data_IF_271390259849
#
_entry.id   IF_271390259849
#
_cell.length_a   1.000
_cell.length_b   1.000
_cell.length_c   1.000
_cell.angle_alpha   90.00
_cell.angle_beta   90.00
_cell.angle_gamma   90.00
#
_symmetry.space_group_name_H-M   'P 1'
#
loop_
_entity.id
_entity.type
_entity.pdbx_description
1 polymer ?
#
# COMPACT_ATOMS: atom_id res chain seq x y z
N UNK A 1 38.16 18.63 -0.62
CA UNK A 1 36.88 17.87 -0.55
C UNK A 1 36.15 18.83 -1.48
N UNK A 2 35.45 19.60 -2.48
CA UNK A 2 34.48 20.36 -2.83
C UNK A 2 33.20 20.41 -1.93
N UNK A 3 33.30 21.45 -1.39
CA UNK A 3 31.97 21.95 -0.70
C UNK A 3 30.61 21.78 -1.38
N UNK A 4 30.66 21.96 -2.59
CA UNK A 4 29.27 21.90 -3.52
C UNK A 4 29.34 20.23 -3.34
N UNK A 5 29.89 19.47 -3.39
CA UNK A 5 30.08 17.76 -3.68
C UNK A 5 29.72 17.52 -2.14
N UNK A 6 29.46 17.99 -1.41
CA UNK A 6 29.16 17.45 -0.01
C UNK A 6 27.85 18.17 0.13
N UNK A 7 27.20 19.55 -0.21
CA UNK A 7 25.96 19.61 -0.40
C UNK A 7 25.07 18.29 -0.95
N UNK A 8 25.44 18.57 -2.50
CA UNK A 8 24.80 17.65 -3.03
C UNK A 8 24.41 16.49 -2.64
N UNK A 9 25.01 15.49 -2.23
CA UNK A 9 25.04 14.26 -1.38
C UNK A 9 24.23 14.25 -0.54
N UNK A 10 24.45 15.24 0.88
CA UNK A 10 23.59 15.52 1.69
C UNK A 10 22.17 15.99 1.53
N UNK A 11 21.61 16.56 0.21
CA UNK A 11 20.32 16.69 0.09
C UNK A 11 19.89 15.99 -0.85
N UNK A 12 20.22 14.64 -1.55
CA UNK A 12 20.34 13.60 -2.19
C UNK A 12 20.00 12.51 -1.14
N UNK A 13 20.82 12.48 -0.01
CA UNK A 13 20.60 11.50 1.31
C UNK A 13 19.36 11.51 1.85
N UNK A 14 18.94 13.22 2.03
CA UNK A 14 17.53 13.52 3.06
C UNK A 14 16.43 13.14 1.71
N UNK A 15 16.30 13.64 0.37
CA UNK A 15 15.60 12.87 -0.51
C UNK A 15 15.19 11.26 -0.54
N UNK A 16 16.05 10.74 -0.65
CA UNK A 16 16.33 9.22 -0.18
C UNK A 16 15.39 8.73 0.77
N UNK A 17 16.00 9.34 2.17
CA UNK A 17 15.39 9.03 3.49
C UNK A 17 13.92 9.65 3.72
N UNK A 18 12.88 10.80 2.38
CA UNK A 18 11.95 11.26 2.94
C UNK A 18 11.54 9.75 2.09
N UNK A 19 11.38 9.90 0.89
CA UNK A 19 11.45 8.61 -0.09
C UNK A 19 10.91 7.76 0.56
N UNK A 20 12.12 6.69 1.50
CA UNK A 20 11.61 5.97 2.52
C UNK A 20 10.99 6.18 3.30
N UNK A 21 10.70 7.24 3.81
CA UNK A 21 9.43 7.12 4.93
C UNK A 21 8.72 7.09 4.11
N UNK A 22 8.04 7.98 3.32
CA UNK A 22 6.78 7.71 2.59
C UNK A 22 6.68 6.47 2.02
N UNK A 23 7.69 5.17 1.54
CA UNK A 23 7.23 4.16 1.25
C UNK A 23 7.06 3.02 1.65
N UNK A 24 7.37 3.29 3.47
CA UNK A 24 7.38 2.70 4.58
C UNK A 24 5.93 2.61 4.88
N UNK A 25 6.10 3.76 5.19
CA UNK A 25 4.19 4.11 5.97
C UNK A 25 3.15 3.71 4.53
N UNK A 26 3.53 3.86 3.72
CA UNK A 26 2.43 3.07 2.62
C UNK A 26 2.05 1.76 2.42
N UNK A 27 3.81 1.10 2.60
CA UNK A 27 3.60 -0.34 2.91
C UNK A 27 2.81 -1.20 4.18
N UNK A 28 3.31 -0.08 5.51
CA UNK A 28 2.36 -0.43 6.37
C UNK A 28 0.67 -0.69 6.37
N UNK A 29 0.57 0.43 6.21
CA UNK A 29 -0.91 0.65 5.89
C UNK A 29 -1.38 -0.08 5.02
N UNK A 30 -0.59 -0.64 3.56
CA UNK A 30 -1.49 -1.43 3.07
C UNK A 30 -1.41 -3.00 3.74
N UNK A 31 -0.66 -3.48 4.64
CA UNK A 31 -0.20 -4.44 5.15
C UNK A 31 -1.49 -4.76 6.40
N UNK A 32 -2.04 -3.62 6.46
CA UNK A 32 -3.01 -3.56 7.60
C UNK A 32 -4.50 -3.69 7.27
N UNK A 33 -4.15 -3.29 6.07
CA UNK A 33 -5.94 -3.28 5.14
C UNK A 33 -6.14 -5.04 4.77
N UNK A 34 -5.31 -5.85 4.39
CA UNK A 34 -4.92 -7.07 4.08
C UNK A 34 -5.80 -8.11 5.04
N UNK A 35 -7.29 -8.17 4.98
CA UNK A 35 -7.88 -8.96 5.62
C UNK A 35 -7.72 -10.43 5.49
N UNK A 36 -8.34 -11.21 6.22
CA UNK A 36 -7.67 -12.86 6.47
C UNK A 36 -8.80 -13.89 5.15
N UNK A 37 -9.05 -13.81 4.45
CA UNK A 37 -9.49 -13.89 2.91
C UNK A 37 -8.21 -14.66 2.69
N UNK A 38 -8.41 -15.90 1.55
CA UNK A 38 -7.47 -16.75 0.73
C UNK A 38 -6.83 -15.74 -0.43
N UNK A 39 -7.28 -14.64 -1.35
CA UNK A 39 -6.73 -13.93 -1.41
C UNK A 39 -5.66 -12.84 -1.41
N UNK A 40 -5.92 -12.85 0.07
CA UNK A 40 -4.68 -11.79 0.58
C UNK A 40 -3.52 -12.42 1.07
N UNK A 41 -3.83 -13.75 1.33
CA UNK A 41 -2.18 -14.90 1.19
C UNK A 41 -1.62 -14.50 -0.05
N UNK A 42 -2.11 -14.50 -1.17
CA UNK A 42 -1.40 -14.23 -2.58
C UNK A 42 -0.84 -12.51 -2.50
N UNK A 43 -1.92 -11.53 -1.95
CA UNK A 43 -1.51 -10.79 -1.68
C UNK A 43 -0.22 -10.12 -0.89
N UNK A 44 -0.33 -10.59 0.32
CA UNK A 44 0.35 -10.77 1.55
C UNK A 44 1.85 -10.72 0.89
N UNK A 45 1.92 -11.77 0.12
CA UNK A 45 3.26 -12.02 -0.29
C UNK A 45 3.58 -11.27 -1.16
N UNK A 46 3.38 -10.61 -2.00
CA UNK A 46 3.25 -10.02 -3.57
C UNK A 46 3.66 -8.38 -2.53
N UNK A 47 3.15 -8.30 -1.34
CA UNK A 47 3.64 -6.94 -0.64
C UNK A 47 4.81 -6.93 0.46
N UNK A 48 5.18 -8.50 0.80
CA UNK A 48 6.59 -9.02 1.56
C UNK A 48 7.60 -9.00 0.18
N UNK A 49 7.35 -9.51 -1.04
CA UNK A 49 8.33 -9.04 -1.90
C UNK A 49 8.65 -7.81 -2.34
N UNK A 50 7.47 -7.18 -2.42
CA UNK A 50 7.75 -5.63 -2.52
C UNK A 50 8.19 -4.68 -1.59
N UNK A 51 8.18 -5.04 -0.45
CA UNK A 51 8.94 -4.84 0.96
C UNK A 51 10.47 -5.61 0.74
N UNK A 52 10.67 -6.25 0.91
CA UNK A 52 12.15 -6.95 0.50
C UNK A 52 13.00 -6.59 -0.49
N UNK A 53 12.02 -6.04 -1.28
CA UNK A 53 13.17 -5.20 -3.01
C UNK A 53 12.93 -3.69 -2.43
N UNK A 54 12.28 -2.89 -1.69
CA UNK A 54 12.19 -1.84 -1.34
C UNK A 54 13.36 -1.48 -0.56
N UNK A 55 13.90 -2.39 0.78
CA UNK A 55 14.74 -2.54 1.46
C UNK A 55 15.86 -2.81 1.17
N UNK A 56 15.75 -3.56 -0.16
CA UNK A 56 17.18 -3.77 -0.74
C UNK A 56 17.81 -2.38 -1.70
N UNK A 57 16.76 -1.86 -2.22
CA UNK A 57 17.03 -0.58 -3.39
C UNK A 57 17.98 0.81 -2.28
N UNK A 58 16.81 0.53 -1.04
CA UNK A 58 17.93 1.41 0.13
C UNK A 58 18.99 1.35 0.66
N UNK A 59 19.14 -0.42 0.61
CA UNK A 59 20.38 -1.04 1.14
C UNK A 59 21.33 -0.41 -0.10
N UNK A 60 21.34 -0.58 -1.10
CA UNK A 60 22.37 -0.18 -2.42
C UNK A 60 22.56 1.08 -2.70
N UNK A 61 21.58 2.16 -2.19
CA UNK A 61 21.64 3.66 -2.29
C UNK A 61 22.70 3.78 -1.12
N UNK A 62 21.98 3.43 -0.32
CA UNK A 62 22.84 3.81 1.19
C UNK A 62 24.40 3.21 0.82
N UNK A 63 24.86 2.13 0.38
CA UNK A 63 26.22 1.41 0.30
C UNK A 63 26.96 2.20 -0.94
N UNK A 64 26.40 2.59 -1.90
CA UNK A 64 26.93 3.52 -3.17
C UNK A 64 27.29 4.87 -2.34
N UNK A 65 26.08 5.52 -1.60
CA UNK A 65 26.66 6.63 -1.12
C UNK A 65 27.65 6.79 -0.08
N UNK A 66 28.00 5.65 0.70
CA UNK A 66 29.11 5.47 1.38
C UNK A 66 30.86 5.32 0.66
N UNK A 67 30.09 4.95 -0.05
CA UNK A 67 31.27 4.06 -1.10
C UNK A 67 32.14 5.59 -1.94
N UNK A 68 31.25 6.67 -1.98
CA UNK A 68 31.23 7.95 -2.82
C UNK A 68 32.01 8.55 -1.39
N UNK A 69 31.20 8.69 -0.53
CA UNK A 69 31.59 9.65 1.04
C UNK A 69 33.01 9.08 1.13
N UNK A 70 33.45 7.96 1.11
CA UNK A 70 34.90 7.42 1.52
C UNK A 70 35.87 7.48 0.42
N UNK A 71 35.55 7.72 -1.04
CA UNK A 71 36.43 7.75 -1.57
C UNK A 71 36.89 6.46 -2.58
N UNK A 72 35.92 5.38 -2.37
CA UNK A 72 35.77 4.14 -2.43
C UNK A 72 35.67 3.82 -3.69
N UNK A 73 34.31 5.04 -3.90
CA UNK A 73 34.05 4.45 -5.45
C UNK A 73 35.13 5.08 -6.71
N UNK A 74 34.99 4.18 -7.77
CA UNK A 74 35.75 4.58 -9.11
C UNK A 74 34.76 5.58 -10.05
N UNK A 75 35.33 6.93 -10.85
CA UNK A 75 34.34 7.33 -11.58
C UNK A 75 33.25 6.52 -12.58
N UNK A 76 33.43 5.27 -12.44
CA UNK A 76 32.68 4.18 -13.62
C UNK A 76 32.14 3.21 -12.20
N UNK A 77 30.87 2.70 -12.10
CA UNK A 77 30.54 1.36 -11.65
C UNK A 77 30.12 0.48 -12.92
N UNK A 78 30.49 -0.86 -12.71
CA UNK A 78 30.27 -1.70 -13.95
C UNK A 78 28.77 -2.07 -13.26
N UNK A 79 27.56 -2.07 -14.01
CA UNK A 79 26.61 -2.59 -14.11
C UNK A 79 26.08 -3.44 -15.52
N UNK A 80 24.71 -4.46 -15.34
CA UNK A 80 24.71 -5.12 -16.19
C UNK A 80 24.21 -4.19 -17.73
N UNK A 81 24.10 -3.11 -17.68
CA UNK A 81 23.64 -1.87 -18.88
C UNK A 81 25.17 -1.72 -19.11
N UNK A 82 26.45 -2.22 -19.05
CA UNK A 82 27.62 -1.27 -18.93
C UNK A 82 28.02 -0.13 -18.02
N UNK A 83 29.12 0.20 -17.92
CA UNK A 83 29.57 1.31 -17.07
C UNK A 83 28.68 2.37 -17.04
N UNK A 84 28.20 2.32 -15.73
CA UNK A 84 27.57 3.90 -15.39
C UNK A 84 28.35 4.85 -13.95
N UNK A 85 27.64 6.10 -14.38
CA UNK A 85 28.36 7.05 -12.86
C UNK A 85 27.83 6.18 -12.01
N UNK A 86 28.52 6.59 -10.41
CA UNK A 86 27.86 6.40 -9.15
C UNK A 86 26.81 7.16 -8.88
N UNK A 87 26.76 8.75 -9.64
CA UNK A 87 25.12 9.16 -9.92
C UNK A 87 24.32 8.60 -10.52
N UNK A 88 24.70 8.12 -11.88
CA UNK A 88 23.40 7.24 -12.58
C UNK A 88 23.26 6.38 -12.00
N UNK A 89 23.89 5.30 -11.32
CA UNK A 89 23.37 4.36 -10.52
C UNK A 89 22.50 4.84 -9.22
N UNK A 90 22.55 5.84 -8.80
CA UNK A 90 21.44 6.10 -7.55
C UNK A 90 20.58 6.70 -8.30
N UNK A 91 20.46 7.47 -9.47
CA UNK A 91 19.66 7.79 -10.10
C UNK A 91 18.84 6.24 -10.63
N UNK A 92 19.12 5.77 -11.19
CA UNK A 92 18.54 4.67 -11.45
C UNK A 92 17.72 3.54 -9.98
N UNK A 93 18.52 3.73 -9.17
CA UNK A 93 17.79 3.02 -7.79
C UNK A 93 16.36 3.71 -7.36
N UNK A 94 16.89 5.80 -7.41
CA UNK A 94 15.88 6.01 -6.92
C UNK A 94 14.54 5.90 -7.79
N UNK A 95 14.95 5.86 -9.25
CA UNK A 95 13.56 5.76 -9.92
C UNK A 95 12.70 4.16 -10.03
N UNK A 96 13.83 3.19 -9.08
CA UNK A 96 13.36 2.15 -8.66
C UNK A 96 12.66 1.87 -7.45
N UNK A 97 12.88 2.81 -6.85
CA UNK A 97 12.13 2.83 -5.23
C UNK A 97 10.49 3.58 -6.17
N UNK A 98 10.61 4.66 -7.03
CA UNK A 98 9.16 5.58 -7.39
C UNK A 98 8.40 4.15 -8.04
N UNK A 99 9.24 3.60 -8.61
CA UNK A 99 8.13 2.18 -9.14
C UNK A 99 7.88 1.64 -8.44
N UNK A 100 8.05 0.94 -7.28
CA UNK A 100 8.02 -0.12 -6.43
C UNK A 100 6.64 0.62 -5.00
N UNK A 101 7.16 2.11 -4.83
CA UNK A 101 5.90 2.71 -4.22
C UNK A 101 4.51 3.03 -5.35
N UNK A 102 4.57 2.85 -6.59
CA UNK A 102 3.43 2.59 -7.64
C UNK A 102 2.69 1.59 -7.61
N UNK A 103 3.51 0.81 -7.48
CA UNK A 103 3.26 -1.01 -7.40
C UNK A 103 2.49 -1.45 -6.06
N UNK A 104 2.84 -0.63 -5.17
CA UNK A 104 2.44 -0.20 -3.93
C UNK A 104 0.94 0.30 -3.90
N UNK A 105 0.59 1.36 -4.39
CA UNK A 105 -0.41 2.22 -4.40
C UNK A 105 -1.12 1.58 -5.35
N UNK A 106 -1.07 1.26 -6.37
CA UNK A 106 -1.99 0.19 -7.36
C UNK A 106 -2.24 -0.98 -6.71
N UNK A 107 -1.67 -2.21 -5.70
CA UNK A 107 -2.13 -2.97 -4.65
C UNK A 107 -3.01 -2.33 -3.76
N UNK A 108 -2.81 -1.77 -3.50
CA UNK A 108 -3.56 -0.39 -2.05
C UNK A 108 -5.33 0.20 -2.94
N UNK A 109 -5.27 0.54 -3.91
CA UNK A 109 -6.26 0.76 -4.93
C UNK A 109 -7.22 -0.44 -5.31
N UNK A 110 -6.44 -1.44 -5.62
CA UNK A 110 -7.03 -2.71 -5.78
C UNK A 110 -7.55 -3.34 -4.50
N UNK A 111 -7.55 -2.73 -3.29
CA UNK A 111 -7.63 -3.74 -2.20
C UNK A 111 -9.12 -2.34 -1.68
N UNK A 112 -8.69 -1.23 -2.28
CA UNK A 112 -9.90 -0.42 -2.03
C UNK A 112 -11.18 -0.30 -2.81
N UNK A 113 -10.95 -0.78 -4.13
CA UNK A 113 -12.28 -1.24 -5.08
C UNK A 113 -12.76 -2.20 -4.44
N UNK A 114 -12.52 -3.29 -3.85
CA UNK A 114 -13.25 -4.14 -2.76
C UNK A 114 -14.28 -2.99 -1.72
N UNK A 115 -13.67 -2.17 -0.88
CA UNK A 115 -14.41 -1.01 -0.16
C UNK A 115 -15.10 -0.45 -0.56
N UNK A 116 -15.46 0.25 -1.84
CA UNK A 116 -16.45 1.15 -3.01
C UNK A 116 -17.85 0.26 -2.44
N UNK A 117 -17.99 -0.85 -1.80
CA UNK A 117 -19.11 -1.35 -1.34
C UNK A 117 -19.32 -1.85 0.33
N UNK A 118 -17.98 -0.98 0.86
CA UNK A 118 -18.80 -0.91 2.52
C UNK A 118 -18.67 -0.09 2.30
N UNK A 119 -19.82 0.39 2.46
CA UNK A 119 -20.89 2.02 2.50
C UNK A 119 -21.07 1.60 4.39
N UNK A 120 -20.39 2.53 5.15
CA UNK A 120 -20.43 2.50 6.33
C UNK A 120 -21.53 2.96 7.05
N UNK A 121 -22.36 2.25 7.32
CA UNK A 121 -23.95 3.30 7.87
C UNK A 121 -23.93 3.14 9.06
N UNK A 122 -24.13 4.77 9.42
CA UNK A 122 -23.80 5.63 10.81
C UNK A 122 -25.43 4.70 11.48
N UNK A 123 -25.68 4.43 13.48
CA UNK A 123 -27.03 4.17 13.56
C UNK A 123 -27.36 5.37 14.02
N UNK A 124 -28.72 5.47 13.00
CA UNK A 124 -29.39 6.80 13.38
C UNK A 124 -29.54 6.77 14.77
N UNK A 125 -29.63 5.88 15.83
CA UNK A 125 -30.17 6.20 17.14
C UNK A 125 -29.25 6.77 18.15
N UNK A 126 -27.80 6.06 17.85
CA UNK A 126 -26.65 6.41 18.59
C UNK A 126 -25.19 6.81 18.04
N UNK A 127 -25.65 6.80 16.88
CA UNK A 127 -24.53 7.45 15.51
C UNK A 127 -23.51 6.11 15.90
N UNK A 128 -23.07 5.21 16.39
CA UNK A 128 -22.42 3.79 15.98
C UNK A 128 -21.88 3.40 14.93
N UNK A 129 -20.87 3.03 14.33
CA UNK A 129 -20.28 3.07 12.76
C UNK A 129 -20.33 1.45 12.82
N UNK A 130 -21.40 1.10 11.74
CA UNK A 130 -21.92 -0.02 10.90
C UNK A 130 -21.27 -0.41 10.31
N UNK A 131 -21.35 -1.75 10.27
CA UNK A 131 -20.51 -2.06 8.52
C UNK A 131 -22.12 -2.52 7.32
N UNK A 132 -21.16 -3.06 6.15
CA UNK A 132 -22.83 -3.25 4.94
C UNK A 132 -22.95 -4.50 5.22
N UNK A 133 -24.53 -5.04 5.53
CA UNK A 133 -24.96 -5.93 5.54
C UNK A 133 -25.10 -6.35 7.16
N UNK A 134 -25.09 -4.93 8.06
CA UNK A 134 -25.77 -5.28 9.54
C UNK A 134 -27.05 -5.15 9.43
N UNK A 135 -28.12 -6.07 9.73
CA UNK A 135 -29.50 -5.44 9.80
C UNK A 135 -30.02 -4.92 10.98
N UNK A 136 -28.66 -4.94 12.06
CA UNK A 136 -28.67 -4.52 13.87
C UNK A 136 -27.67 -3.98 13.83
N UNK A 137 -28.08 -2.94 14.91
CA UNK A 137 -26.44 -1.98 15.55
C UNK A 137 -26.32 -2.53 16.41
N UNK A 138 -24.46 -3.16 16.34
CA UNK A 138 -23.71 -4.06 17.30
C UNK A 138 -23.95 -3.18 18.60
N UNK A 139 -23.84 -2.04 18.94
CA UNK A 139 -24.28 -0.96 20.18
C UNK A 139 -25.44 -0.71 20.89
N UNK A 140 -26.37 -0.64 20.17
CA UNK A 140 -27.81 -0.60 20.43
C UNK A 140 -28.86 -1.38 20.01
N UNK A 141 -28.82 -2.20 19.37
CA UNK A 141 -30.19 -2.98 18.71
C UNK A 141 -31.22 -2.43 18.02
N UNK A 142 -30.37 -1.39 17.09
CA UNK A 142 -31.56 -0.40 16.06
C UNK A 142 -31.48 -1.28 14.58
N UNK A 143 -32.46 -1.52 14.40
CA UNK A 143 -32.67 -2.03 13.11
C UNK A 143 -32.35 -0.74 11.83
N UNK A 144 -31.30 -1.08 11.21
CA UNK A 144 -30.12 -0.05 10.61
C UNK A 144 -30.62 -0.66 8.95
N UNK A 145 -31.83 -1.60 8.13
CA UNK A 145 -32.46 -0.97 6.80
C UNK A 145 -33.50 -0.74 7.28
N UNK A 146 -34.37 0.31 6.30
CA UNK A 146 -35.78 0.67 5.80
C UNK A 146 -36.38 -0.62 4.88
N UNK A 147 -37.14 -1.49 5.62
CA UNK A 147 -38.16 -2.20 5.13
C UNK A 147 -37.98 -2.22 3.53
N UNK A 148 -37.35 -3.59 2.85
CA UNK A 148 -38.10 -3.71 1.29
C UNK A 148 -39.24 -4.67 1.89
N UNK A 149 -40.85 -4.20 1.77
CA UNK A 149 -41.90 -5.52 2.22
C UNK A 149 -41.94 -6.03 1.04
N UNK A 150 -41.29 -7.41 0.92
CA UNK A 150 -41.80 -8.28 -0.10
C UNK A 150 -43.09 -8.49 0.78
N UNK A 151 -44.41 -8.45 0.11
CA UNK A 151 -45.37 -9.10 1.00
C UNK A 151 -45.50 -10.88 0.45
N UNK A 152 -45.31 -11.07 1.62
CA UNK A 152 -45.17 -12.82 1.68
C UNK A 152 -46.82 -12.75 2.05
N UNK A 153 -48.04 -13.56 1.08
CA UNK A 153 -49.06 -14.18 1.58
C UNK A 153 -49.53 -15.13 0.34
N UNK A 154 -49.90 -16.03 0.24
CA UNK A 154 -49.75 -17.62 0.63
C UNK A 154 -50.50 -18.76 -0.35
N UNK A 155 -50.05 -19.50 -0.53
CA UNK A 155 -51.10 -20.65 -0.83
C UNK A 155 -52.55 -21.21 0.01
N UNK A 156 -53.08 -21.46 -1.23
CA UNK A 156 -54.63 -21.85 -0.83
C UNK A 156 -54.95 -23.00 -2.04
N UNK A 157 -54.77 -24.54 -1.43
CA UNK A 157 -55.22 -25.75 -2.43
C UNK A 157 -56.27 -25.75 -1.96
N UNK A 158 -56.89 -26.24 -2.88
CA UNK A 158 -58.29 -27.30 -3.57
C UNK A 158 -59.64 -26.84 -2.36
N UNK A 159 -60.75 -26.90 -3.76
CA UNK A 159 -61.61 -28.67 -3.38
C UNK A 159 -62.76 -28.51 -4.57
N UNK A 160 -63.02 -29.30 -5.64
CA UNK A 160 -63.70 -29.35 -6.53
C UNK A 160 -65.32 -29.88 -6.00
N UNK A 161 -65.85 -29.22 -7.28
CA UNK A 161 -67.27 -30.29 -7.65
C UNK A 161 -67.78 -29.93 -8.99
#
# INVERSE_FOLDING_TARGET
MDSNLSKILHDLANSAADAAAGARSAMMSAKEAIGEKYDNVKLNMELNQLDEQQENVFSDIGRMMFLMHTGKVKDTVMTEDGPKTPQQVIDSLLLTAEQVQQDIDALEAKLGEDDETLACLTCPKCGNVCFEGDHYCSACGEHLTAEREEPMDVPAEEVSE
#
